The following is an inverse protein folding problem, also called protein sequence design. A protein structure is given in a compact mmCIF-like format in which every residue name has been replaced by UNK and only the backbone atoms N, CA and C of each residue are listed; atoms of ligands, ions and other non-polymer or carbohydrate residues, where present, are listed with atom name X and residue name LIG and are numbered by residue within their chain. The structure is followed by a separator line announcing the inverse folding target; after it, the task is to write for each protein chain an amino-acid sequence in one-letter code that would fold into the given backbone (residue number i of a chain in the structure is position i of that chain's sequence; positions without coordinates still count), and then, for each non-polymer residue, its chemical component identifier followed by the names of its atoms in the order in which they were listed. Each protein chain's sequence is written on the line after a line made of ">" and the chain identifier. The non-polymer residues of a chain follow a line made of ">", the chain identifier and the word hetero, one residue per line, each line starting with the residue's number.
data_IF_983194829366
#
_entry.id   IF_983194829366
#
_cell.length_a   1.000
_cell.length_b   1.000
_cell.length_c   1.000
_cell.angle_alpha   90.00
_cell.angle_beta   90.00
_cell.angle_gamma   90.00
#
_symmetry.space_group_name_H-M   'P 1'
#
loop_
_entity.id
_entity.type
_entity.pdbx_description
1 polymer ?
#
# COMPACT_ATOMS: atom_id res chain seq x y z
N UNK A 1 -13.69 -9.00 3.59
CA UNK A 1 -14.66 -8.70 2.54
C UNK A 1 -16.50 -9.46 2.63
N UNK A 2 -15.97 -10.49 2.53
CA UNK A 2 -17.29 -11.02 1.93
C UNK A 2 -18.63 -11.08 3.55
N UNK A 3 -18.26 -10.82 5.01
CA UNK A 3 -19.37 -10.11 5.94
C UNK A 3 -19.97 -9.08 5.88
N UNK A 4 -19.40 -8.34 4.84
CA UNK A 4 -19.97 -6.44 5.43
C UNK A 4 -20.96 -6.68 3.85
N UNK A 5 -20.69 -7.11 2.70
CA UNK A 5 -21.37 -7.48 1.37
C UNK A 5 -21.70 -5.53 0.84
N UNK A 6 -20.62 -4.86 0.71
CA UNK A 6 -20.94 -3.44 0.78
C UNK A 6 -21.00 -3.72 -1.04
N UNK A 7 -21.83 -2.67 -1.16
CA UNK A 7 -21.49 -2.53 -3.19
C UNK A 7 -20.79 -1.65 -3.59
N UNK A 8 -19.85 -1.43 -4.40
CA UNK A 8 -19.15 -0.90 -4.74
C UNK A 8 -20.07 0.90 -5.46
N UNK A 9 -19.25 1.45 -5.71
CA UNK A 9 -19.49 2.67 -6.36
C UNK A 9 -20.22 2.58 -8.20
N UNK A 10 -19.68 1.76 -8.71
CA UNK A 10 -19.93 1.72 -9.86
C UNK A 10 -20.60 -0.26 -10.09
N UNK A 11 -21.32 -0.25 -9.12
CA UNK A 11 -22.37 -1.68 -8.89
C UNK A 11 -22.67 -1.65 -9.78
N UNK A 12 -23.95 -0.87 -10.50
CA UNK A 12 -24.63 -0.87 -11.74
C UNK A 12 -24.55 -0.80 -13.01
N UNK A 13 -22.84 -0.60 -13.09
CA UNK A 13 -22.63 -1.09 -14.64
C UNK A 13 -21.71 -2.22 -14.36
N UNK A 14 -20.75 -2.50 -13.37
CA UNK A 14 -20.23 -3.57 -13.46
C UNK A 14 -21.34 -4.87 -13.37
N UNK A 15 -21.86 -4.72 -12.71
CA UNK A 15 -23.11 -6.19 -13.06
C UNK A 15 -24.28 -5.91 -13.93
N UNK A 16 -23.92 -5.13 -14.95
CA UNK A 16 -25.03 -4.79 -15.64
C UNK A 16 -26.56 -4.97 -15.18
N UNK A 17 -26.89 -3.90 -14.17
CA UNK A 17 -28.02 -3.60 -13.35
C UNK A 17 -29.53 -3.47 -14.26
N UNK A 18 -30.02 -4.32 -14.48
CA UNK A 18 -31.64 -3.85 -15.30
C UNK A 18 -31.49 -3.92 -16.59
N UNK A 19 -29.78 -4.14 -16.84
CA UNK A 19 -29.57 -3.48 -18.23
C UNK A 19 -29.29 -1.94 -18.64
N UNK A 20 -28.41 -2.16 -17.50
CA UNK A 20 -27.33 -0.57 -17.76
C UNK A 20 -26.58 -0.45 -18.79
N UNK A 21 -25.82 -1.46 -19.01
CA UNK A 21 -24.75 -1.21 -19.64
C UNK A 21 -25.26 -0.84 -21.27
N UNK A 22 -26.68 -1.89 -21.67
CA UNK A 22 -27.15 -2.07 -22.53
C UNK A 22 -27.90 -0.56 -23.13
N UNK A 23 -28.96 0.58 -21.98
CA UNK A 23 -28.94 1.60 -22.09
C UNK A 23 -27.76 2.74 -22.14
N UNK A 24 -26.45 2.33 -21.60
CA UNK A 24 -25.34 3.26 -21.98
C UNK A 24 -25.22 3.27 -23.48
N UNK A 25 -24.91 1.62 -24.24
CA UNK A 25 -24.58 1.86 -25.47
C UNK A 25 -25.54 2.35 -26.15
N UNK A 26 -26.52 2.38 -26.04
CA UNK A 26 -27.70 3.28 -27.04
C UNK A 26 -28.27 4.40 -26.40
N UNK A 27 -27.77 5.21 -25.82
CA UNK A 27 -28.68 6.13 -25.39
C UNK A 27 -29.86 6.47 -24.46
N UNK A 28 -30.63 5.26 -24.45
CA UNK A 28 -32.38 5.05 -24.19
C UNK A 28 -31.62 4.89 -22.26
N UNK A 29 -31.65 6.37 -22.07
CA UNK A 29 -31.37 6.18 -20.09
C UNK A 29 -33.13 5.67 -19.88
N UNK A 30 -34.05 6.66 -20.68
CA UNK A 30 -35.31 6.60 -20.13
C UNK A 30 -36.50 5.63 -19.83
N UNK A 31 -36.23 4.69 -20.29
CA UNK A 31 -36.19 3.03 -19.80
C UNK A 31 -35.91 2.38 -19.35
N UNK A 32 -34.44 2.78 -19.04
CA UNK A 32 -33.54 2.21 -17.81
C UNK A 32 -34.16 3.16 -16.24
N UNK A 33 -34.30 4.47 -16.24
CA UNK A 33 -34.66 4.86 -15.46
C UNK A 33 -36.14 5.05 -14.99
N UNK A 34 -36.95 4.02 -15.51
CA UNK A 34 -38.53 4.05 -15.53
C UNK A 34 -38.20 2.84 -14.58
N UNK A 35 -37.24 2.18 -15.11
CA UNK A 35 -37.57 0.03 -14.39
C UNK A 35 -36.67 0.46 -13.45
N UNK A 36 -35.74 1.74 -13.10
CA UNK A 36 -35.22 1.74 -11.84
C UNK A 36 -36.15 2.64 -10.43
N UNK A 37 -36.00 2.36 -9.01
CA UNK A 37 -36.71 3.62 -8.26
C UNK A 37 -35.11 4.45 -8.22
N UNK A 38 -35.54 5.90 -8.01
CA UNK A 38 -34.42 6.88 -7.09
C UNK A 38 -34.03 6.46 -5.99
N UNK A 39 -32.69 6.45 -5.79
CA UNK A 39 -32.74 5.93 -4.25
C UNK A 39 -32.71 4.73 -3.63
N UNK A 40 -33.24 3.49 -4.75
CA UNK A 40 -33.60 2.01 -4.19
C UNK A 40 -31.68 1.87 -3.92
N UNK A 41 -31.69 0.69 -2.74
CA UNK A 41 -30.38 0.24 -2.66
C UNK A 41 -30.52 -0.88 -3.72
N UNK A 42 -29.42 -1.40 -4.62
CA UNK A 42 -28.89 -1.76 -5.62
C UNK A 42 -29.37 -3.54 -5.20
N UNK A 43 -30.38 -4.46 -5.71
CA UNK A 43 -30.81 -5.55 -5.51
C UNK A 43 -29.80 -6.63 -6.33
N UNK A 44 -28.50 -7.55 -5.76
CA UNK A 44 -27.85 -8.63 -6.90
C UNK A 44 -28.53 -9.09 -7.48
N UNK A 45 -30.28 -9.37 -7.07
CA UNK A 45 -30.51 -10.73 -8.62
C UNK A 45 -30.89 -10.00 -9.24
N UNK A 46 -31.12 -8.55 -9.54
CA UNK A 46 -31.69 -8.09 -10.70
C UNK A 46 -29.88 -7.43 -11.74
N UNK A 47 -29.18 -8.08 -11.31
CA UNK A 47 -27.89 -8.19 -12.24
C UNK A 47 -28.06 -9.18 -12.82
N UNK A 48 -27.43 -8.61 -14.66
CA UNK A 48 -27.17 -9.59 -15.55
C UNK A 48 -26.28 -10.55 -16.60
N UNK A 49 -25.26 -9.92 -15.44
CA UNK A 49 -23.72 -9.80 -15.50
C UNK A 49 -23.25 -11.19 -15.16
N UNK A 50 -21.93 -12.11 -15.12
CA UNK A 50 -21.51 -13.29 -14.19
C UNK A 50 -22.00 -12.96 -13.16
N UNK A 51 -21.69 -14.24 -12.38
CA UNK A 51 -21.88 -14.72 -10.50
C UNK A 51 -20.21 -13.96 -10.49
N UNK A 52 -19.29 -13.85 -11.22
CA UNK A 52 -18.04 -13.27 -10.43
C UNK A 52 -18.09 -11.79 -10.59
N UNK A 53 -18.73 -11.51 -11.75
CA UNK A 53 -18.71 -10.02 -11.92
C UNK A 53 -19.33 -9.29 -10.21
N UNK A 54 -20.60 -9.77 -10.45
CA UNK A 54 -21.66 -9.87 -9.64
C UNK A 54 -21.02 -9.55 -7.99
N UNK A 55 -20.20 -10.86 -7.67
CA UNK A 55 -19.67 -11.07 -6.54
C UNK A 55 -18.26 -9.59 -5.79
N UNK A 56 -17.91 -9.44 -7.01
CA UNK A 56 -16.81 -8.56 -7.22
C UNK A 56 -17.43 -7.55 -6.68
N UNK A 57 -18.40 -6.67 -7.36
CA UNK A 57 -18.84 -5.46 -7.10
C UNK A 57 -19.66 -5.44 -6.05
N UNK A 58 -19.69 -6.49 -5.33
CA UNK A 58 -20.64 -6.64 -3.87
C UNK A 58 -19.71 -6.40 -2.50
N UNK A 59 -18.42 -6.62 -3.12
CA UNK A 59 -17.19 -6.62 -2.10
C UNK A 59 -16.46 -5.55 -2.10
N UNK A 60 -16.98 -4.15 -1.56
CA UNK A 60 -16.54 -2.81 -1.81
C UNK A 60 -15.14 -2.70 -0.44
N UNK A 61 -15.99 -2.79 0.73
CA UNK A 61 -15.16 -2.79 2.02
C UNK A 61 -14.30 -4.16 2.78
N UNK A 62 -13.31 -3.77 3.32
CA UNK A 62 -12.03 -2.72 3.34
C UNK A 62 -11.56 -2.77 1.70
N UNK A 63 -10.80 -1.66 0.95
CA UNK A 63 -10.15 -2.09 0.17
C UNK A 63 -8.94 -2.67 -0.08
N UNK A 64 -8.89 -3.95 -0.60
CA UNK A 64 -7.67 -4.55 -0.81
C UNK A 64 -6.42 -4.08 -1.13
N UNK A 65 -6.68 -3.67 -2.16
CA UNK A 65 -5.44 -2.96 -3.08
C UNK A 65 -5.32 -1.88 -2.72
N UNK A 66 -5.85 -0.82 -0.99
CA UNK A 66 -5.03 0.22 -0.33
C UNK A 66 -4.24 -0.66 1.36
N UNK A 67 -5.35 -1.49 1.40
CA UNK A 67 -4.32 -2.56 2.47
C UNK A 67 -3.18 -3.16 1.85
N UNK A 68 -3.14 -3.61 0.87
CA UNK A 68 -1.87 -4.56 0.46
C UNK A 68 -0.66 -3.21 0.00
N UNK A 69 -0.84 -2.15 -0.48
CA UNK A 69 0.27 -1.32 -0.70
C UNK A 69 0.14 -0.65 0.42
N UNK A 70 -0.46 -0.47 1.25
CA UNK A 70 -0.08 0.25 2.52
C UNK A 70 0.70 -0.71 3.14
N UNK A 71 0.56 -1.82 3.54
CA UNK A 71 1.08 -3.10 4.04
C UNK A 71 3.24 -2.90 3.52
N UNK A 72 2.75 -3.24 1.99
CA UNK A 72 4.12 -3.50 1.32
C UNK A 72 4.92 -1.98 1.19
N UNK A 73 4.28 -1.22 1.04
CA UNK A 73 4.96 0.00 1.19
C UNK A 73 5.41 1.07 2.66
N UNK A 74 4.62 0.99 3.25
CA UNK A 74 5.29 0.81 5.07
C UNK A 74 6.41 -0.22 5.54
N UNK A 75 6.43 -1.22 4.77
CA UNK A 75 7.69 -2.30 5.17
C UNK A 75 9.23 -1.92 4.72
N UNK A 76 8.33 -1.34 3.20
CA UNK A 76 10.05 -0.86 2.27
C UNK A 76 10.37 0.66 2.79
N UNK A 77 9.62 1.45 2.98
CA UNK A 77 10.05 2.40 4.00
C UNK A 77 10.84 2.30 5.62
N UNK A 78 10.09 1.47 6.32
CA UNK A 78 10.74 0.86 7.52
C UNK A 78 12.15 -0.14 7.14
N UNK A 79 12.56 -0.77 6.05
CA UNK A 79 13.75 -1.13 5.76
C UNK A 79 14.33 -0.37 5.18
N UNK A 80 14.44 1.03 4.53
CA UNK A 80 15.07 1.97 3.52
C UNK A 80 15.34 2.93 4.93
N UNK A 81 14.99 3.25 5.77
CA UNK A 81 15.59 3.76 7.01
C UNK A 81 16.48 3.25 8.10
N UNK A 82 15.98 1.75 8.02
CA UNK A 82 16.93 0.97 8.80
C UNK A 82 18.32 0.71 7.89
N UNK A 83 18.39 0.34 6.38
CA UNK A 83 19.65 0.74 5.91
C UNK A 83 20.26 1.81 5.66
N UNK A 84 19.77 3.01 5.96
CA UNK A 84 19.97 4.32 6.32
C UNK A 84 20.66 4.60 7.41
N UNK A 85 20.05 4.10 8.77
CA UNK A 85 21.11 4.07 9.71
C UNK A 85 21.71 3.16 9.86
N UNK A 86 22.17 1.60 9.61
CA UNK A 86 23.27 1.24 9.64
C UNK A 86 24.30 1.53 9.08
N UNK A 87 24.38 2.03 7.38
CA UNK A 87 24.99 2.71 6.78
C UNK A 87 25.53 4.08 7.58
N UNK A 88 25.27 4.15 8.46
CA UNK A 88 25.50 6.08 9.03
C UNK A 88 24.80 7.33 8.35
N UNK A 89 24.48 6.96 7.60
CA UNK A 89 23.46 8.16 7.01
C UNK A 89 22.95 9.15 7.57
N UNK A 90 22.59 8.28 8.80
CA UNK A 90 21.50 9.60 9.52
C UNK A 90 22.41 9.97 10.53
N UNK A 91 23.45 9.74 10.89
CA UNK A 91 24.98 10.49 11.66
C UNK A 91 25.00 11.76 11.14
N UNK A 92 24.89 11.62 10.02
CA UNK A 92 25.29 12.93 9.11
C UNK A 92 24.45 13.76 8.89
N UNK A 93 24.35 14.95 9.17
CA UNK A 93 23.25 15.92 9.62
C UNK A 93 23.43 16.04 7.70
N UNK A 94 24.48 16.21 7.22
CA UNK A 94 24.27 16.43 5.56
C UNK A 94 23.39 15.68 4.57
N UNK A 95 23.47 14.35 4.93
CA UNK A 95 22.66 13.16 3.99
C UNK A 95 21.33 12.78 4.93
N UNK A 96 21.46 13.29 6.47
CA UNK A 96 19.90 12.59 6.93
C UNK A 96 18.90 13.36 6.08
N UNK A 97 18.32 14.34 5.65
CA UNK A 97 17.09 14.79 5.05
C UNK A 97 17.00 13.86 3.84
N UNK A 98 17.67 14.01 3.17
CA UNK A 98 17.73 13.13 1.85
C UNK A 98 17.32 11.93 1.96
N UNK A 99 17.98 11.59 2.58
CA UNK A 99 18.04 9.81 3.36
C UNK A 99 16.50 9.43 3.66
N UNK A 100 16.04 10.30 5.00
CA UNK A 100 14.36 10.15 5.04
C UNK A 100 13.04 10.62 3.77
N UNK A 101 13.40 11.77 2.76
CA UNK A 101 12.96 11.99 2.19
C UNK A 101 12.37 10.86 1.14
N UNK A 102 14.11 9.82 0.86
CA UNK A 102 14.04 9.03 -0.06
C UNK A 102 13.18 7.91 0.75
N UNK A 103 13.30 7.23 1.99
CA UNK A 103 12.48 6.63 3.14
C UNK A 103 10.72 6.68 2.90
N UNK A 104 10.32 8.18 2.58
CA UNK A 104 8.42 8.59 1.88
C UNK A 104 8.54 7.97 0.63
N UNK A 105 9.26 7.96 0.03
CA UNK A 105 8.63 7.90 -1.55
C UNK A 105 7.77 6.51 -1.78
N UNK A 106 7.70 5.22 -0.30
CA UNK A 106 6.97 4.06 -0.86
C UNK A 106 5.74 4.78 -0.46
N UNK A 107 5.48 5.34 0.23
CA UNK A 107 4.45 5.94 0.95
C UNK A 107 3.87 6.82 0.09
N UNK A 108 4.25 7.34 -0.68
CA UNK A 108 3.80 8.64 -1.55
C UNK A 108 3.00 7.78 -2.73
N UNK A 109 3.70 6.56 -2.92
CA UNK A 109 3.17 5.44 -3.87
C UNK A 109 1.96 4.73 -3.60
N UNK A 110 1.78 4.38 -2.11
CA UNK A 110 0.77 3.64 -1.40
C UNK A 110 -0.51 4.75 -1.69
N UNK A 111 -0.57 6.01 -1.62
CA UNK A 111 -1.59 6.53 -1.20
C UNK A 111 -1.36 7.20 -2.60
N UNK A 112 -0.77 7.17 -3.67
CA UNK A 112 -1.51 7.41 -4.96
C UNK A 112 -1.95 5.85 -5.47
N UNK A 113 -1.52 4.77 -5.34
CA UNK A 113 -2.75 3.63 -5.55
C UNK A 113 -3.99 3.29 -4.85
N UNK A 114 -4.11 4.02 -3.78
CA UNK A 114 -5.38 4.31 -2.66
C UNK A 114 -6.27 5.00 -3.35
N UNK A 115 -5.57 6.19 -3.73
CA UNK A 115 -6.43 7.36 -4.65
C UNK A 115 -7.09 6.81 -5.98
N UNK A 116 -6.10 6.15 -6.54
CA UNK A 116 -6.58 5.74 -8.54
C UNK A 116 -8.16 4.57 -8.06
N UNK A 117 -8.01 4.10 -6.71
CA UNK A 117 -9.22 2.99 -6.58
C UNK A 117 -10.67 4.13 -6.66
N UNK A 118 -10.71 5.69 -5.44
CA UNK A 118 -11.93 6.15 -5.72
C UNK A 118 -11.53 6.90 -6.85
N UNK A 119 -10.61 7.22 -8.00
CA UNK A 119 -11.19 7.70 -9.42
C UNK A 119 -11.52 6.50 -10.23
N UNK A 120 -11.39 5.52 -9.75
CA UNK A 120 -12.16 4.85 -10.47
C UNK A 120 -13.25 3.93 -10.38
N UNK A 121 -13.88 4.31 -9.23
CA UNK A 121 -14.79 4.68 -8.64
C UNK A 121 -15.41 2.75 -8.40
N UNK A 122 -14.26 2.55 -7.78
CA UNK A 122 -14.06 0.66 -7.29
C UNK A 122 -14.20 0.94 -5.60
N UNK A 123 -13.83 1.96 -4.59
CA UNK A 123 -13.88 1.79 -3.67
C UNK A 123 -14.30 3.02 -3.38
N UNK A 124 -15.26 3.63 -2.13
CA UNK A 124 -15.46 4.68 -1.49
C UNK A 124 -14.35 5.43 -0.85
N UNK A 125 -14.01 6.20 -0.43
CA UNK A 125 -13.14 7.11 0.38
C UNK A 125 -12.97 6.06 1.76
N UNK A 126 -14.01 5.56 2.03
CA UNK A 126 -13.91 5.27 3.74
C UNK A 126 -13.19 3.70 3.42
N UNK A 127 -13.58 3.16 2.25
CA UNK A 127 -13.11 1.81 2.32
C UNK A 127 -11.49 1.69 2.07
N UNK A 128 -11.25 2.89 1.29
CA UNK A 128 -9.72 3.09 1.01
C UNK A 128 -9.01 3.71 2.48
N UNK A 129 -9.60 4.44 3.50
CA UNK A 129 -8.62 4.84 4.50
C UNK A 129 -8.94 3.46 5.57
N UNK A 130 -10.05 2.63 5.42
CA UNK A 130 -10.19 1.61 6.64
C UNK A 130 -8.85 0.40 6.15
N UNK A 131 -8.89 0.23 4.71
CA UNK A 131 -7.87 -0.92 4.09
C UNK A 131 -6.40 -0.23 4.25
N UNK A 132 -6.29 1.28 3.87
CA UNK A 132 -5.24 1.99 4.67
C UNK A 132 -4.50 1.71 6.02
N UNK A 133 -5.23 1.70 6.97
CA UNK A 133 -5.18 2.43 8.13
C UNK A 133 -4.43 0.18 8.71
N UNK A 134 -5.24 -0.45 8.14
CA UNK A 134 -5.32 -1.85 8.42
C UNK A 134 -3.99 -2.27 8.09
N UNK A 135 -3.53 -1.78 7.11
CA UNK A 135 -2.64 -2.60 5.82
C UNK A 135 -0.96 -1.68 6.92
N UNK A 136 -1.16 -0.22 6.86
CA UNK A 136 0.09 0.13 8.33
C UNK A 136 -0.41 -0.28 9.93
N UNK A 137 -1.10 -0.67 9.79
CA UNK A 137 -0.99 -1.16 11.48
C UNK A 137 -0.37 -2.30 11.49
N UNK A 138 -0.91 -3.92 10.02
CA UNK A 138 0.21 -4.93 10.33
C UNK A 138 1.32 -4.68 9.62
N UNK A 139 1.68 -3.73 8.80
CA UNK A 139 3.09 -3.49 8.84
C UNK A 139 3.86 -3.16 10.01
N UNK A 140 3.30 -2.58 10.72
CA UNK A 140 3.50 -1.75 12.13
C UNK A 140 3.84 -2.76 13.12
N UNK A 141 3.20 -4.06 13.20
CA UNK A 141 3.52 -4.82 14.02
C UNK A 141 4.24 -5.68 13.81
N UNK A 142 4.21 -6.09 12.30
CA UNK A 142 5.29 -6.98 11.63
C UNK A 142 6.65 -6.08 11.81
N UNK A 143 7.12 -5.07 11.88
CA UNK A 143 8.04 -4.40 11.69
C UNK A 143 9.18 -4.99 12.21
N UNK A 144 10.60 -5.42 11.49
CA UNK A 144 11.54 -5.80 12.50
C UNK A 144 12.03 -5.18 13.27
N UNK A 145 12.03 -6.06 14.65
CA UNK A 145 12.36 -4.92 16.38
C UNK A 145 14.01 -4.93 15.72
N UNK A 146 14.50 -3.33 16.40
CA UNK A 146 16.01 -3.07 16.05
C UNK A 146 16.74 -4.27 16.88
N UNK A 147 16.92 -5.31 17.11
CA UNK A 147 17.32 -6.13 18.26
C UNK A 147 18.94 -6.63 17.43
N UNK A 148 19.42 -5.57 16.22
CA UNK A 148 20.13 -6.25 15.26
C UNK A 148 21.53 -4.91 16.01
N UNK A 149 20.74 -3.99 16.10
CA UNK A 149 22.05 -2.69 16.38
C UNK A 149 22.46 -2.77 17.79
N UNK A 150 22.41 -3.33 18.57
CA UNK A 150 23.37 -2.99 19.80
C UNK A 150 24.30 -4.24 19.91
N UNK A 151 25.05 -5.41 19.00
CA UNK A 151 25.27 -5.96 19.21
C UNK A 151 26.69 -5.64 18.21
N UNK A 152 26.86 -4.66 17.11
CA UNK A 152 27.76 -4.08 15.84
C UNK A 152 28.23 -2.50 16.73
N UNK A 153 27.04 -1.71 17.86
CA UNK A 153 27.58 -0.40 18.08
C UNK A 153 28.86 -0.86 19.56
N UNK A 154 29.39 -2.32 19.57
CA UNK A 154 29.97 -2.45 21.01
C UNK A 154 31.66 -3.24 19.67
N UNK A 155 31.39 -3.52 18.73
CA UNK A 155 32.51 -4.14 18.18
C UNK A 155 33.32 -2.75 17.83
N UNK A 156 34.89 -3.31 18.83
CA UNK A 156 35.69 -1.82 18.67
C UNK A 156 36.23 -2.39 17.79
N UNK A 157 37.07 -1.35 16.48
CA UNK A 157 37.47 -1.46 15.88
C UNK A 157 38.99 -2.19 16.03
N UNK A 158 38.91 -3.21 15.15
CA UNK A 158 39.95 -3.85 15.33
C UNK A 158 41.30 -2.74 14.80
N UNK A 159 42.37 -2.38 16.17
CA UNK A 159 43.27 -1.55 15.78
C UNK A 159 43.80 -2.74 14.97
N UNK A 160 44.78 -1.58 13.91
CA UNK A 160 45.43 -2.03 13.13
C UNK A 160 47.22 -2.25 13.57
N UNK A 161 47.11 -3.09 14.49
CA UNK A 161 48.68 -3.81 15.18
C UNK A 161 49.52 -3.79 13.94
N UNK A 162 50.20 -2.73 13.26
CA UNK A 162 51.08 -2.68 12.30
C UNK A 162 52.40 -2.36 13.34
N UNK A 163 52.73 -2.57 14.14
CA UNK A 163 54.25 -2.54 14.12
C UNK A 163 55.38 -2.82 13.84
N UNK A 164 55.27 -2.12 12.43
CA UNK A 164 56.36 -2.63 11.86
C UNK A 164 57.89 -2.31 12.49
N UNK A 165 58.49 -3.05 12.66
CA UNK A 165 60.00 -3.05 13.62
C UNK A 165 60.75 -2.86 11.89
N UNK A 166 61.90 -1.56 12.50
CA UNK A 166 62.83 -1.63 11.42
C UNK A 166 63.56 -2.73 11.42
N UNK A 167 64.16 -3.38 10.08
CA UNK A 167 64.82 -4.18 10.35
C UNK A 167 66.56 -3.52 10.27
N UNK A 168 66.92 -3.56 11.60
CA UNK A 168 68.64 -3.41 11.95
C UNK A 168 69.60 -4.22 10.63
N UNK A 169 69.88 -3.92 9.57
CA UNK A 169 71.05 -3.95 8.37
C UNK A 169 72.47 -3.77 9.32
N UNK A 170 73.07 -4.83 10.61
CA UNK A 170 73.95 -4.72 10.68
C UNK A 170 75.01 -5.31 9.94
N UNK A 171 76.16 -4.10 9.17
CA UNK A 171 76.94 -4.59 7.91
C UNK A 171 77.83 -5.08 9.36
N UNK A 172 78.90 -6.01 9.23
CA UNK A 172 80.35 -6.29 9.18
C UNK A 172 80.72 -6.97 7.86
#
# INVERSE_FOLDING_TARGET
>A
KSFVGRLRPNFFAACDYKGYRTAAETGDYAAYLAATTAGAPGDRKECKSSQDDIDEASLSFPSGHAGLSFVAMSWAAFALAEAADVAGINDDVSWATPARTLACLPMAYAVYCACTRITDYKHRPEDVIAGALLGAAAAWACRPRRRWNKQHKHAKPVAASGKIHPATNGVK
#
